data_IF_206197954526
#
_entry.id   IF_206197954526
#
_cell.length_a   1.000
_cell.length_b   1.000
_cell.length_c   1.000
_cell.angle_alpha   90.00
_cell.angle_beta   90.00
_cell.angle_gamma   90.00
#
_symmetry.space_group_name_H-M   'P 1'
#
loop_
_entity.id
_entity.type
_entity.pdbx_description
1 polymer ?
#
# COMPACT_ATOMS: atom_id res chain seq x y z
N UNK A 1 -21.73 -1.98 -6.32
CA UNK A 1 -20.98 -1.27 -4.91
C UNK A 1 -21.19 -2.52 -3.11
N UNK A 2 -20.56 -3.06 -2.47
CA UNK A 2 -21.09 -4.27 -1.44
C UNK A 2 -21.61 -3.82 -0.95
N UNK A 3 -22.16 -2.69 -0.48
CA UNK A 3 -23.45 -2.31 0.14
C UNK A 3 -24.45 -2.47 -0.50
N UNK A 4 -24.75 -2.31 -1.84
CA UNK A 4 -25.58 -2.24 -2.53
C UNK A 4 -26.30 -3.04 -2.57
N UNK A 5 -27.74 -2.90 -2.92
CA UNK A 5 -28.89 -4.42 -2.52
C UNK A 5 -28.46 -5.39 -3.76
N UNK A 6 -28.21 -5.25 -4.94
CA UNK A 6 -28.25 -6.37 -5.72
C UNK A 6 -26.37 -6.56 -5.87
N UNK A 7 -25.76 -6.23 -5.20
CA UNK A 7 -24.11 -6.48 -5.11
C UNK A 7 -23.66 -6.51 -4.07
N UNK A 8 -24.87 -6.79 -2.63
CA UNK A 8 -24.63 -7.14 -1.55
C UNK A 8 -23.02 -8.66 -0.97
N UNK A 9 -22.34 -8.03 -0.07
CA UNK A 9 -21.42 -9.03 0.19
C UNK A 9 -21.96 -8.67 1.91
N UNK A 10 -22.35 -9.90 2.52
CA UNK A 10 -22.65 -10.22 3.70
C UNK A 10 -21.58 -9.79 5.04
N UNK A 11 -20.24 -10.49 5.02
CA UNK A 11 -18.87 -10.40 5.57
C UNK A 11 -18.60 -9.10 5.11
N UNK A 12 -18.94 -7.84 4.63
CA UNK A 12 -18.90 -6.61 4.36
C UNK A 12 -19.71 -6.00 5.04
N UNK A 13 -20.88 -6.10 4.89
CA UNK A 13 -22.06 -5.11 5.22
C UNK A 13 -22.58 -5.38 6.81
N UNK A 14 -22.36 -6.65 7.15
CA UNK A 14 -22.85 -6.64 8.66
C UNK A 14 -22.38 -6.82 9.56
N UNK A 15 -20.47 -6.08 8.81
CA UNK A 15 -19.36 -5.51 9.56
C UNK A 15 -19.28 -4.40 9.95
N UNK A 16 -19.79 -3.60 8.71
CA UNK A 16 -19.38 -1.96 8.82
C UNK A 16 -20.10 -1.54 7.90
N UNK A 17 -21.04 -0.10 8.46
CA UNK A 17 -21.35 0.90 7.19
C UNK A 17 -20.63 1.23 6.05
N UNK A 18 -21.37 1.58 4.94
CA UNK A 18 -20.63 2.22 4.04
C UNK A 18 -19.71 3.33 4.81
N UNK A 19 -20.60 4.50 5.11
CA UNK A 19 -20.10 5.66 5.29
C UNK A 19 -19.13 5.59 6.57
N UNK A 20 -18.97 4.31 7.68
CA UNK A 20 -17.80 4.62 8.37
C UNK A 20 -16.63 3.55 8.00
N UNK A 21 -16.58 2.61 6.98
CA UNK A 21 -15.39 2.44 6.01
C UNK A 21 -15.04 3.85 5.33
N UNK A 22 -15.63 4.58 4.77
CA UNK A 22 -15.40 5.62 3.76
C UNK A 22 -14.55 6.93 5.13
N UNK A 23 -15.21 7.12 5.98
CA UNK A 23 -14.95 8.31 7.46
C UNK A 23 -13.22 7.35 7.63
N UNK A 24 -13.10 6.06 7.65
CA UNK A 24 -11.86 5.43 8.43
C UNK A 24 -10.83 5.38 6.98
N UNK A 25 -11.35 5.26 6.06
CA UNK A 25 -10.59 5.31 4.99
C UNK A 25 -9.71 6.79 4.31
N UNK A 26 -10.52 7.74 4.95
CA UNK A 26 -9.80 9.25 4.47
C UNK A 26 -9.35 9.86 5.73
N UNK A 27 -9.31 8.73 6.95
CA UNK A 27 -8.68 9.67 8.29
C UNK A 27 -7.54 8.36 8.65
N UNK A 28 -6.75 7.42 8.44
CA UNK A 28 -5.98 6.51 8.12
C UNK A 28 -4.69 7.12 8.28
N UNK A 29 -3.83 7.29 9.22
CA UNK A 29 -2.53 8.02 9.43
C UNK A 29 -1.93 6.99 10.19
N UNK A 30 -0.35 6.63 9.93
CA UNK A 30 0.66 5.65 10.16
C UNK A 30 1.48 6.47 11.16
N UNK A 31 1.43 8.02 11.16
CA UNK A 31 2.39 8.51 11.80
C UNK A 31 1.60 9.86 12.02
N UNK A 32 2.38 10.49 13.48
CA UNK A 32 2.00 11.88 13.88
C UNK A 32 2.56 12.75 12.67
N UNK A 33 1.58 13.75 12.17
CA UNK A 33 2.45 14.68 10.72
C UNK A 33 2.76 15.30 11.89
N UNK A 34 2.90 16.18 13.11
CA UNK A 34 3.30 17.20 13.74
C UNK A 34 5.24 16.69 14.09
N UNK A 35 5.33 15.34 14.07
CA UNK A 35 6.59 14.65 14.30
C UNK A 35 7.57 14.49 13.24
N UNK A 36 6.89 15.24 11.87
CA UNK A 36 8.12 14.96 11.06
C UNK A 36 8.62 15.98 10.81
N UNK A 37 10.13 15.73 10.56
CA UNK A 37 11.44 16.59 10.48
C UNK A 37 11.17 17.48 9.33
N UNK A 38 11.40 18.93 9.64
CA UNK A 38 11.25 19.66 8.60
C UNK A 38 12.51 19.78 7.62
N UNK A 39 12.48 19.21 6.58
CA UNK A 39 13.12 19.10 5.36
C UNK A 39 13.42 17.96 5.09
N UNK A 40 12.58 16.59 5.35
CA UNK A 40 12.42 15.41 5.42
C UNK A 40 11.98 15.25 3.50
N UNK A 41 13.22 14.32 3.57
CA UNK A 41 13.16 14.10 2.14
C UNK A 41 12.75 12.30 1.67
N UNK A 42 11.97 11.45 3.02
CA UNK A 42 11.57 10.21 2.70
C UNK A 42 10.30 10.66 2.02
N UNK A 43 10.11 10.25 1.25
CA UNK A 43 8.51 10.24 0.27
C UNK A 43 7.64 9.59 0.60
N UNK A 44 8.08 8.28 1.21
CA UNK A 44 7.31 7.88 1.77
C UNK A 44 7.21 7.86 3.62
N UNK A 45 7.26 8.81 4.14
CA UNK A 45 7.25 8.70 5.74
C UNK A 45 5.99 8.61 6.01
N UNK A 46 4.76 8.84 5.61
CA UNK A 46 3.29 9.00 6.28
C UNK A 46 3.09 7.29 6.75
N UNK A 47 3.67 6.66 5.49
CA UNK A 47 4.00 5.05 5.50
C UNK A 47 4.86 4.17 5.65
N UNK A 48 6.12 5.05 6.33
CA UNK A 48 7.05 3.95 6.55
C UNK A 48 7.14 3.47 7.94
N UNK A 49 6.09 3.83 9.22
CA UNK A 49 6.38 2.39 10.53
C UNK A 49 6.05 1.30 10.06
N UNK A 50 4.68 1.83 9.13
CA UNK A 50 4.01 0.10 8.41
C UNK A 50 4.84 -0.91 8.29
N UNK A 51 5.62 -0.21 6.82
CA UNK A 51 6.42 -0.46 5.93
C UNK A 51 7.33 -1.26 6.93
N UNK A 52 8.14 -0.69 7.53
CA UNK A 52 9.25 -1.14 8.36
C UNK A 52 8.93 -2.38 9.63
N UNK A 53 7.97 -2.13 9.71
CA UNK A 53 7.21 -3.59 10.96
C UNK A 53 6.83 -4.53 9.62
N UNK A 54 6.59 -4.37 8.41
CA UNK A 54 6.30 -5.71 7.79
C UNK A 54 7.47 -6.33 6.98
N UNK A 55 8.18 -5.21 6.81
CA UNK A 55 9.83 -5.61 6.44
C UNK A 55 10.61 -6.40 6.91
N UNK A 56 10.50 -5.84 8.37
CA UNK A 56 10.97 -6.60 9.66
C UNK A 56 10.79 -7.93 9.70
N UNK A 57 8.86 -8.11 10.29
CA UNK A 57 8.55 -9.38 9.75
C UNK A 57 8.58 -10.23 9.14
N UNK A 58 8.69 -10.03 7.61
CA UNK A 58 9.16 -10.86 6.14
C UNK A 58 11.16 -11.24 6.57
N UNK A 59 11.47 -10.41 7.03
CA UNK A 59 13.17 -10.74 7.16
C UNK A 59 13.86 -11.70 8.38
N UNK A 60 12.40 -11.97 9.18
CA UNK A 60 12.60 -13.14 10.28
C UNK A 60 11.72 -14.01 9.81
N UNK A 61 11.38 -14.17 8.73
CA UNK A 61 11.05 -15.78 8.03
C UNK A 61 12.18 -16.24 7.60
N UNK A 62 11.84 -17.74 7.60
CA UNK A 62 13.26 -18.47 6.89
C UNK A 62 13.45 -18.21 5.53
N UNK A 63 14.66 -17.63 4.72
CA UNK A 63 14.70 -17.68 3.59
C UNK A 63 15.00 -18.92 2.84
N UNK A 64 14.55 -18.94 1.49
CA UNK A 64 15.08 -20.08 0.60
C UNK A 64 16.51 -20.16 0.23
N UNK A 65 17.08 -20.78 -0.07
CA UNK A 65 18.41 -21.08 -0.81
C UNK A 65 18.62 -19.74 -2.03
N UNK A 66 17.13 -20.30 -3.07
CA UNK A 66 17.21 -20.26 -4.36
C UNK A 66 16.10 -19.16 -4.51
N UNK A 67 16.37 -17.74 -5.00
CA UNK A 67 15.46 -16.85 -4.66
C UNK A 67 15.62 -15.71 -6.08
N UNK A 68 14.79 -15.57 -6.82
CA UNK A 68 14.66 -14.37 -7.67
C UNK A 68 13.93 -13.46 -7.29
N UNK A 69 14.63 -12.02 -7.56
CA UNK A 69 14.30 -10.71 -7.28
C UNK A 69 13.73 -9.85 -8.74
N UNK A 70 12.60 -9.72 -8.66
CA UNK A 70 12.02 -8.66 -10.23
C UNK A 70 11.44 -7.38 -9.19
N UNK A 71 10.90 -6.91 -10.13
CA UNK A 71 9.98 -5.69 -10.39
C UNK A 71 8.89 -5.72 -10.42
N UNK A 72 7.69 -4.89 -9.45
CA UNK A 72 6.50 -5.37 -9.39
C UNK A 72 6.31 -3.92 -9.65
N UNK A 73 5.41 -3.94 -10.06
CA UNK A 73 4.10 -2.39 -10.56
C UNK A 73 3.44 -2.26 -9.49
N UNK A 74 3.19 -1.14 -8.47
CA UNK A 74 1.93 -1.09 -7.23
C UNK A 74 0.75 0.04 -8.39
N UNK A 75 -0.12 -0.43 -9.01
CA UNK A 75 -0.39 0.60 -9.47
C UNK A 75 -1.26 1.61 -8.65
N UNK A 76 -0.97 2.90 -9.10
CA UNK A 76 -1.29 4.41 -8.35
C UNK A 76 -1.01 5.70 -9.31
N UNK A 77 -2.48 5.65 -9.30
CA UNK A 77 -2.39 6.91 -10.37
C UNK A 77 -2.62 8.61 -9.83
N UNK A 78 -2.54 8.83 -7.88
CA UNK A 78 -2.14 9.88 -7.78
C UNK A 78 -0.95 10.75 -8.15
N UNK A 79 -0.98 11.68 -7.03
CA UNK A 79 0.25 12.55 -7.55
C UNK A 79 1.29 12.07 -6.66
N UNK A 80 2.60 11.02 -6.80
CA UNK A 80 3.62 11.00 -6.20
C UNK A 80 4.69 11.43 -7.42
N UNK A 81 5.63 11.97 -6.68
CA UNK A 81 7.23 12.73 -7.48
C UNK A 81 7.60 10.90 -7.83
N UNK A 82 7.65 9.75 -7.14
CA UNK A 82 8.41 8.70 -7.39
C UNK A 82 7.82 7.76 -8.42
N UNK A 83 6.16 8.34 -8.99
CA UNK A 83 5.76 7.47 -9.67
C UNK A 83 6.06 7.49 -10.89
N UNK A 84 6.66 6.03 -11.67
CA UNK A 84 6.98 5.96 -13.01
C UNK A 84 5.90 5.29 -13.79
N UNK A 85 6.15 5.52 -14.95
CA UNK A 85 5.34 4.76 -16.38
C UNK A 85 6.98 3.40 -17.10
N UNK A 86 5.99 2.32 -16.90
CA UNK A 86 6.76 1.75 -17.40
C UNK A 86 5.66 0.92 -18.67
N UNK A 87 6.17 0.95 -19.87
CA UNK A 87 5.24 0.12 -21.35
C UNK A 87 5.27 -0.94 -21.00
N UNK A 88 3.93 -1.50 -21.90
CA UNK A 88 4.07 -2.90 -22.04
C UNK A 88 3.15 -3.45 -20.28
N UNK A 89 3.41 -2.66 -19.30
CA UNK A 89 2.51 -3.47 -18.07
C UNK A 89 1.04 -3.28 -18.16
N UNK A 90 -0.16 -3.88 -17.79
CA UNK A 90 -1.19 -3.72 -17.66
C UNK A 90 -1.61 -2.28 -16.91
N UNK A 91 -1.16 -1.94 -16.03
CA UNK A 91 -1.01 -1.08 -15.33
C UNK A 91 0.01 -0.41 -15.24
N UNK A 92 0.07 0.50 -16.57
CA UNK A 92 1.98 1.71 -16.90
C UNK A 92 2.16 2.40 -15.69
N UNK A 93 0.88 3.34 -15.37
CA UNK A 93 1.67 4.25 -14.23
C UNK A 93 1.46 3.38 -12.84
N UNK A 94 2.36 3.69 -12.13
CA UNK A 94 2.52 3.52 -10.70
C UNK A 94 3.85 3.51 -10.00
N UNK A 95 3.83 3.15 -8.97
CA UNK A 95 4.70 2.62 -8.18
C UNK A 95 5.56 1.54 -8.09
N UNK A 96 6.88 1.26 -8.59
CA UNK A 96 8.04 0.63 -8.91
C UNK A 96 8.44 -0.02 -7.51
N UNK A 97 8.59 -1.19 -7.30
CA UNK A 97 9.20 -2.10 -6.42
C UNK A 97 10.26 -3.01 -6.53
N UNK A 98 10.91 -3.61 -5.85
CA UNK A 98 11.53 -4.49 -6.05
C UNK A 98 11.35 -5.54 -5.05
N UNK A 99 10.86 -6.80 -5.42
CA UNK A 99 10.44 -7.93 -4.58
C UNK A 99 11.23 -9.40 -4.74
N UNK A 100 11.60 -9.82 -3.38
CA UNK A 100 11.74 -11.46 -3.86
C UNK A 100 10.87 -11.88 -3.91
N UNK A 101 10.51 -13.47 -4.74
CA UNK A 101 9.73 -14.42 -5.21
C UNK A 101 10.56 -15.45 -5.25
N UNK A 102 9.74 -16.78 -4.90
CA UNK A 102 10.09 -17.79 -4.85
C UNK A 102 9.93 -18.41 -6.63
#
# INVERSE_FOLDING_TARGET
MYWEKDTRVPPVVDNMTKDRFFSIRSNIHFIDNMTIPPGNKDVFIKVRPLYDTIKKKCNSLPMERNICIDEQMVPFKGHLSIKQYIRNKSNPWGIKILVPFK
#
